data_IF_339550820686
#
_entry.id   IF_339550820686
#
_cell.length_a   1.000
_cell.length_b   1.000
_cell.length_c   1.000
_cell.angle_alpha   90.00
_cell.angle_beta   90.00
_cell.angle_gamma   90.00
#
_symmetry.space_group_name_H-M   'P 1'
#
loop_
_entity.id
_entity.type
_entity.pdbx_description
1 polymer ?
#
# COMPACT_ATOMS: atom_id res chain seq x y z
N UNK A 1 -19.90 5.36 15.50
CA UNK A 1 -20.95 6.33 15.02
C UNK A 1 -21.62 5.60 13.76
N UNK A 2 -22.89 5.85 13.98
CA UNK A 2 -24.00 5.75 13.28
C UNK A 2 -24.10 6.96 11.57
N UNK A 3 -23.39 5.99 11.16
CA UNK A 3 -23.29 6.97 9.80
C UNK A 3 -24.90 7.85 9.25
N UNK A 4 -24.79 9.11 9.69
CA UNK A 4 -26.40 9.08 9.12
C UNK A 4 -26.89 9.51 7.47
N UNK A 5 -27.67 8.43 7.43
CA UNK A 5 -28.25 8.02 5.96
C UNK A 5 -28.66 9.46 5.27
N UNK A 6 -28.55 9.68 4.45
CA UNK A 6 -28.77 10.97 3.78
C UNK A 6 -30.50 10.94 3.08
N UNK A 7 -31.27 11.40 3.02
CA UNK A 7 -32.66 11.31 2.16
C UNK A 7 -32.01 11.28 0.55
N UNK A 8 -32.75 11.03 -0.26
CA UNK A 8 -32.84 11.31 -1.82
C UNK A 8 -32.73 12.75 -1.96
N UNK A 9 -33.33 13.73 -1.01
CA UNK A 9 -33.79 14.85 -1.71
C UNK A 9 -32.33 15.58 -1.34
N UNK A 10 -31.51 15.30 -0.20
CA UNK A 10 -30.30 15.92 0.48
C UNK A 10 -29.68 15.60 -0.43
N UNK A 11 -29.58 14.20 -1.20
CA UNK A 11 -28.04 14.19 -1.86
C UNK A 11 -28.86 14.70 -3.00
N UNK A 12 -29.64 15.09 -3.79
CA UNK A 12 -29.69 15.65 -5.28
C UNK A 12 -29.61 17.46 -4.51
N UNK A 13 -29.72 17.82 -3.40
CA UNK A 13 -29.74 19.46 -3.00
C UNK A 13 -27.75 19.33 -2.73
N UNK A 14 -27.45 18.37 -2.24
CA UNK A 14 -26.14 18.42 -2.36
C UNK A 14 -25.03 18.19 -4.40
N UNK A 15 -25.39 17.95 -4.64
CA UNK A 15 -25.27 17.66 -5.88
C UNK A 15 -25.55 19.51 -7.14
N UNK A 16 -26.71 19.65 -6.86
CA UNK A 16 -27.03 20.65 -7.01
C UNK A 16 -26.03 22.35 -7.04
N UNK A 17 -25.89 21.83 -5.33
CA UNK A 17 -24.60 23.06 -4.90
C UNK A 17 -23.45 22.33 -5.70
N UNK A 18 -22.90 21.24 -5.71
CA UNK A 18 -21.64 21.03 -6.43
C UNK A 18 -21.36 21.38 -7.84
N UNK A 19 -22.61 21.18 -8.52
CA UNK A 19 -22.60 21.51 -9.90
C UNK A 19 -22.71 23.32 -9.93
N UNK A 20 -23.33 24.02 -9.31
CA UNK A 20 -23.00 25.50 -9.07
C UNK A 20 -21.95 25.78 -9.04
N UNK A 21 -21.14 24.89 -8.31
CA UNK A 21 -19.44 26.01 -8.37
C UNK A 21 -18.83 25.69 -9.62
N UNK A 22 -18.24 26.79 -9.90
CA UNK A 22 -17.48 27.12 -10.78
C UNK A 22 -16.35 26.24 -10.48
N UNK A 23 -15.71 25.63 -11.72
CA UNK A 23 -14.92 24.82 -12.34
C UNK A 23 -14.01 25.37 -12.74
N UNK A 24 -12.74 25.55 -11.76
CA UNK A 24 -11.36 25.90 -11.92
C UNK A 24 -10.78 25.68 -13.07
N UNK A 25 -10.43 26.52 -14.02
CA UNK A 25 -9.73 26.20 -15.14
C UNK A 25 -8.47 25.42 -14.74
N UNK A 26 -7.95 24.91 -15.66
CA UNK A 26 -6.58 24.02 -15.56
C UNK A 26 -5.66 25.34 -15.64
N UNK A 27 -4.63 25.61 -14.54
CA UNK A 27 -3.42 26.48 -14.78
C UNK A 27 -2.52 26.48 -15.66
N UNK A 28 -1.59 26.69 -16.00
CA UNK A 28 -0.93 26.74 -17.16
C UNK A 28 0.81 25.61 -16.63
N UNK A 29 0.27 25.39 -15.86
CA UNK A 29 1.00 24.09 -15.04
C UNK A 29 -0.11 22.99 -15.34
N UNK A 30 -0.78 23.41 -15.06
CA UNK A 30 -1.71 21.81 -15.44
C UNK A 30 -1.40 21.05 -16.94
N UNK A 31 -1.77 22.37 -17.89
CA UNK A 31 -1.84 22.29 -19.35
C UNK A 31 -0.64 21.53 -19.79
N UNK A 32 0.57 22.07 -19.00
CA UNK A 32 1.76 21.43 -19.55
C UNK A 32 1.95 20.32 -18.75
N UNK A 33 1.61 19.99 -17.61
CA UNK A 33 1.66 18.09 -17.39
C UNK A 33 0.77 17.53 -18.54
N UNK A 34 -0.63 17.96 -18.88
CA UNK A 34 -1.25 17.07 -20.04
C UNK A 34 -0.71 16.92 -21.09
N UNK A 35 0.39 17.99 -21.47
CA UNK A 35 1.16 17.84 -23.11
C UNK A 35 2.15 17.21 -22.62
N UNK A 36 3.04 17.08 -21.57
CA UNK A 36 3.61 15.75 -21.20
C UNK A 36 3.26 14.99 -21.06
N UNK A 37 1.94 14.04 -20.74
CA UNK A 37 1.54 12.76 -20.49
C UNK A 37 1.02 12.62 -22.33
N UNK A 38 0.37 13.42 -22.73
CA UNK A 38 -0.01 12.78 -24.58
C UNK A 38 1.45 12.48 -24.99
N UNK A 39 2.36 13.17 -24.39
CA UNK A 39 3.75 13.18 -25.68
C UNK A 39 4.24 11.71 -24.89
N UNK A 40 4.30 11.42 -23.79
CA UNK A 40 4.54 9.96 -23.16
C UNK A 40 4.09 8.79 -24.01
N UNK A 41 5.09 7.56 -24.72
CA UNK A 41 4.98 6.92 -25.65
C UNK A 41 4.22 6.02 -24.44
N UNK A 42 3.07 4.81 -24.37
CA UNK A 42 2.64 4.08 -23.85
C UNK A 42 2.96 2.98 -23.64
N UNK A 43 3.85 2.40 -24.75
CA UNK A 43 4.96 1.14 -25.41
C UNK A 43 5.52 1.17 -24.10
N UNK A 44 6.31 2.52 -23.65
CA UNK A 44 7.35 2.44 -22.47
C UNK A 44 7.12 2.08 -21.07
N UNK A 45 5.97 1.93 -20.93
CA UNK A 45 4.99 1.84 -19.64
C UNK A 45 5.23 0.06 -19.10
N UNK A 46 6.00 -0.16 -18.17
CA UNK A 46 6.17 -1.37 -17.55
C UNK A 46 5.15 -1.97 -17.33
N UNK A 47 4.91 -3.52 -17.49
CA UNK A 47 3.16 -4.18 -17.27
C UNK A 47 3.02 -4.52 -15.63
N UNK A 48 2.21 -4.34 -15.04
CA UNK A 48 1.96 -4.64 -13.62
C UNK A 48 2.46 -5.32 -12.89
N UNK A 49 2.86 -7.03 -14.03
CA UNK A 49 3.26 -8.10 -13.70
C UNK A 49 5.13 -7.72 -13.22
N UNK A 50 5.64 -6.84 -14.71
CA UNK A 50 6.80 -6.24 -14.50
C UNK A 50 7.31 -5.88 -13.17
N UNK A 51 6.29 -4.23 -12.86
CA UNK A 51 6.47 -3.63 -11.73
C UNK A 51 6.57 -4.60 -10.42
N UNK A 52 5.28 -5.54 -10.32
CA UNK A 52 5.50 -6.26 -9.05
C UNK A 52 6.49 -7.29 -8.92
N UNK A 53 6.99 -7.74 -10.14
CA UNK A 53 8.43 -8.18 -10.02
C UNK A 53 9.55 -7.91 -10.14
N UNK A 54 9.56 -6.44 -10.58
CA UNK A 54 10.98 -5.96 -10.22
C UNK A 54 11.23 -5.14 -8.64
N UNK A 55 9.65 -5.38 -7.85
CA UNK A 55 10.02 -5.21 -6.60
C UNK A 55 11.18 -5.85 -6.07
N UNK A 56 12.11 -5.03 -4.84
CA UNK A 56 13.09 -6.03 -4.10
C UNK A 56 12.00 -7.12 -3.45
N UNK A 57 12.33 -8.07 -2.59
CA UNK A 57 12.22 -8.50 -1.22
C UNK A 57 13.41 -8.06 -0.15
N UNK A 58 11.96 -7.19 0.47
CA UNK A 58 12.18 -6.59 1.76
C UNK A 58 13.63 -7.50 2.78
N UNK A 59 13.50 -8.63 2.31
CA UNK A 59 14.41 -9.50 3.54
C UNK A 59 13.85 -9.53 4.88
N UNK A 60 12.87 -8.53 5.29
CA UNK A 60 12.16 -8.53 6.66
C UNK A 60 10.82 -9.61 7.14
N UNK A 61 11.01 -10.61 8.02
CA UNK A 61 9.75 -11.31 8.31
C UNK A 61 9.35 -10.50 9.66
N UNK A 62 8.15 -10.07 9.35
CA UNK A 62 7.44 -9.38 11.03
C UNK A 62 6.21 -10.70 11.12
N UNK A 63 6.25 -10.91 11.97
CA UNK A 63 5.07 -12.08 12.90
C UNK A 63 4.33 -11.51 14.14
N UNK A 64 3.29 -11.94 13.88
CA UNK A 64 2.40 -11.93 15.38
C UNK A 64 2.21 -13.94 16.02
N UNK A 65 3.14 -14.29 16.62
CA UNK A 65 2.94 -16.10 17.17
C UNK A 65 2.27 -16.00 18.80
N UNK A 66 1.84 -16.91 19.11
CA UNK A 66 1.19 -17.06 20.49
C UNK A 66 2.58 -16.61 21.40
N UNK A 67 2.58 -16.11 22.35
CA UNK A 67 3.67 -16.23 23.27
C UNK A 67 4.28 -17.65 24.08
N UNK A 68 3.71 -18.84 23.92
CA UNK A 68 4.32 -19.60 24.27
C UNK A 68 5.67 -19.99 23.25
N UNK A 69 4.84 -20.13 22.10
CA UNK A 69 5.51 -20.53 21.02
C UNK A 69 6.71 -19.88 20.94
N UNK A 70 6.55 -18.36 20.83
CA UNK A 70 7.72 -17.26 21.06
C UNK A 70 9.07 -18.02 22.63
N UNK A 71 8.01 -18.16 23.43
CA UNK A 71 9.18 -18.58 24.38
C UNK A 71 10.11 -19.57 24.25
N UNK A 72 8.93 -20.88 23.85
CA UNK A 72 10.27 -21.95 23.19
C UNK A 72 11.25 -21.81 22.10
N UNK A 73 10.76 -20.94 21.40
CA UNK A 73 11.94 -20.67 20.19
C UNK A 73 13.13 -19.96 20.78
N UNK A 74 12.49 -18.43 21.71
CA UNK A 74 13.95 -18.39 22.45
C UNK A 74 14.96 -19.07 23.04
N UNK A 75 14.45 -19.71 24.13
CA UNK A 75 14.83 -21.07 24.75
C UNK A 75 15.87 -21.47 23.67
N UNK A 76 15.34 -22.22 22.89
CA UNK A 76 15.62 -23.00 21.67
C UNK A 76 17.19 -22.55 21.31
N UNK A 77 16.93 -20.91 21.09
CA UNK A 77 17.86 -20.34 20.54
C UNK A 77 18.92 -19.94 21.14
N UNK A 78 18.87 -19.93 22.36
CA UNK A 78 19.71 -19.66 24.10
C UNK A 78 20.69 -20.58 24.11
N UNK A 79 20.08 -22.00 23.91
CA UNK A 79 20.45 -23.28 24.15
C UNK A 79 21.04 -23.10 23.01
N UNK A 80 21.47 -22.85 22.02
CA UNK A 80 22.22 -22.73 20.37
C UNK A 80 23.42 -21.94 20.61
N UNK A 81 23.42 -20.89 21.33
CA UNK A 81 23.82 -19.64 21.61
C UNK A 81 24.20 -18.36 20.83
N UNK A 82 22.93 -18.90 20.16
CA UNK A 82 22.45 -18.14 18.75
C UNK A 82 21.26 -17.23 19.11
N UNK A 83 21.05 -15.92 18.74
CA UNK A 83 20.29 -15.13 18.12
C UNK A 83 18.88 -16.02 17.87
N UNK A 84 17.81 -15.59 18.25
CA UNK A 84 16.49 -15.45 17.86
C UNK A 84 15.96 -15.36 16.32
N UNK A 85 16.55 -14.91 15.89
CA UNK A 85 16.86 -14.79 13.96
C UNK A 85 17.73 -15.51 13.28
N UNK A 86 18.42 -15.76 14.04
CA UNK A 86 19.62 -16.71 13.72
C UNK A 86 18.99 -18.16 13.32
N UNK A 87 18.02 -18.90 14.81
CA UNK A 87 17.61 -19.65 15.32
C UNK A 87 16.52 -19.47 13.85
N UNK A 88 15.74 -18.91 14.27
CA UNK A 88 14.18 -18.94 12.93
C UNK A 88 15.43 -19.17 11.57
N UNK A 89 16.08 -18.21 10.94
CA UNK A 89 17.05 -19.15 9.43
C UNK A 89 17.30 -19.93 9.56
N UNK A 90 18.04 -20.58 10.50
CA UNK A 90 18.35 -21.82 10.68
C UNK A 90 16.93 -23.28 10.23
N UNK A 91 15.88 -22.87 11.11
CA UNK A 91 14.89 -23.94 10.97
C UNK A 91 14.22 -23.86 9.96
N UNK A 92 14.62 -22.31 8.91
CA UNK A 92 13.93 -22.16 7.62
C UNK A 92 14.54 -22.47 6.51
N UNK A 93 16.26 -22.55 6.61
CA UNK A 93 16.81 -23.22 5.90
C UNK A 93 16.75 -24.80 5.72
N UNK A 94 16.08 -25.49 6.55
CA UNK A 94 16.15 -26.76 7.02
C UNK A 94 14.72 -27.32 5.94
#
# INVERSE_FOLDING_TARGET
MKKRELTPEEIAARFAEIDAMPHEKPTPEDLKAFAEADAEDPSEAVSWEDYKASREYSGKLMLRIPKELHRKLAEQAKANGVSLNQYALYKLAQ
#
